data_IF_495493793541
#
_entry.id   IF_495493793541
#
_cell.length_a   1.000
_cell.length_b   1.000
_cell.length_c   1.000
_cell.angle_alpha   90.00
_cell.angle_beta   90.00
_cell.angle_gamma   90.00
#
_symmetry.space_group_name_H-M   'P 1'
#
loop_
_entity.id
_entity.type
_entity.pdbx_description
1 polymer ?
#
# COMPACT_ATOMS: atom_id res chain seq x y z
N UNK A 1 -29.34 -27.19 18.05
CA UNK A 1 -30.05 -25.80 16.86
C UNK A 1 -29.13 -24.75 17.11
N UNK A 2 -28.37 -23.92 17.45
CA UNK A 2 -28.08 -22.67 17.84
C UNK A 2 -27.69 -21.70 16.86
N UNK A 3 -28.63 -21.26 16.14
CA UNK A 3 -28.17 -20.16 14.96
C UNK A 3 -27.46 -19.25 14.86
N UNK A 4 -26.38 -19.62 14.75
CA UNK A 4 -25.00 -18.36 14.03
C UNK A 4 -25.92 -16.91 13.54
N UNK A 5 -26.43 -16.37 14.27
CA UNK A 5 -26.40 -14.87 13.60
C UNK A 5 -25.38 -14.03 12.98
N UNK A 6 -25.06 -14.41 11.95
CA UNK A 6 -24.84 -13.19 10.67
C UNK A 6 -24.30 -12.25 11.69
N UNK A 7 -23.11 -11.38 11.70
CA UNK A 7 -22.85 -10.16 11.87
C UNK A 7 -23.51 -9.37 10.88
N UNK A 8 -24.44 -7.98 11.75
CA UNK A 8 -25.11 -7.53 10.76
C UNK A 8 -24.29 -6.47 9.95
N UNK A 9 -24.48 -7.06 8.60
CA UNK A 9 -24.46 -6.37 7.36
C UNK A 9 -24.59 -5.00 7.11
N UNK A 10 -23.29 -4.18 7.81
CA UNK A 10 -23.05 -2.61 7.64
C UNK A 10 -23.58 -2.27 6.02
N UNK A 11 -24.45 -1.91 5.47
CA UNK A 11 -24.81 -1.90 4.06
C UNK A 11 -23.50 -1.34 2.91
N UNK A 12 -23.18 -2.52 2.42
CA UNK A 12 -22.37 -2.32 1.39
C UNK A 12 -22.94 -1.50 0.04
N UNK A 13 -21.71 -0.56 -0.17
CA UNK A 13 -22.27 0.00 -1.52
C UNK A 13 -22.37 -1.40 -2.80
N UNK A 14 -23.11 -1.45 -3.32
CA UNK A 14 -23.82 -1.61 -4.49
C UNK A 14 -22.36 -1.39 -5.37
N UNK A 15 -21.62 -2.38 -6.25
CA UNK A 15 -20.66 -2.30 -7.19
C UNK A 15 -19.30 -1.52 -6.82
N UNK A 16 -19.19 -1.74 -5.72
CA UNK A 16 -18.01 -0.82 -5.37
C UNK A 16 -16.92 -0.73 -6.44
N UNK A 17 -15.82 -0.06 -6.66
CA UNK A 17 -14.70 0.01 -7.31
C UNK A 17 -13.26 -0.39 -6.52
N UNK A 18 -12.71 -1.09 -7.28
CA UNK A 18 -11.54 -1.49 -6.30
C UNK A 18 -10.10 -0.59 -6.47
N UNK A 19 -9.84 -0.54 -5.70
CA UNK A 19 -8.08 0.48 -6.17
C UNK A 19 -7.34 -0.88 -5.37
N UNK A 20 -5.90 -0.90 -6.34
CA UNK A 20 -5.57 -2.10 -5.68
C UNK A 20 -4.40 -1.04 -5.78
N UNK A 21 -3.62 -1.18 -4.48
CA UNK A 21 -1.68 -0.39 -4.49
C UNK A 21 -0.60 -1.67 -4.35
N UNK A 22 0.27 -1.73 -4.82
CA UNK A 22 0.92 -3.05 -4.75
C UNK A 22 2.21 -2.41 -3.77
N UNK A 23 3.32 -3.78 -3.41
CA UNK A 23 4.11 -3.50 -2.61
C UNK A 23 5.32 -2.97 -3.61
N UNK A 24 6.68 -2.31 -2.86
CA UNK A 24 7.71 -1.93 -3.39
C UNK A 24 8.08 -3.15 -4.38
N UNK A 25 9.01 -2.69 -5.23
CA UNK A 25 10.00 -3.59 -6.55
C UNK A 25 8.72 -4.60 -7.47
N UNK A 26 7.35 -4.49 -7.14
CA UNK A 26 6.30 -5.09 -7.75
C UNK A 26 5.59 -4.54 -8.92
N UNK A 27 6.16 -5.40 -10.23
CA UNK A 27 5.87 -4.50 -11.10
C UNK A 27 4.03 -4.62 -11.45
N UNK A 28 2.91 -4.19 -11.80
CA UNK A 28 1.59 -3.93 -11.59
C UNK A 28 0.83 -5.47 -12.31
N UNK A 29 1.81 -5.85 -13.25
CA UNK A 29 1.38 -7.31 -14.18
C UNK A 29 1.07 -8.14 -13.42
N UNK A 30 1.80 -8.30 -11.67
CA UNK A 30 1.88 -9.09 -10.76
C UNK A 30 0.27 -9.74 -10.33
N UNK A 31 -0.41 -8.48 -10.30
CA UNK A 31 -1.70 -8.14 -9.87
C UNK A 31 -2.66 -8.63 -11.65
N UNK A 32 -2.83 -9.18 -12.18
CA UNK A 32 -3.35 -9.67 -13.46
C UNK A 32 -4.37 -10.70 -13.03
N UNK A 33 -3.87 -11.75 -12.40
CA UNK A 33 -4.82 -12.70 -12.09
C UNK A 33 -5.84 -12.40 -11.39
N UNK A 34 -5.40 -11.39 -10.52
CA UNK A 34 -6.16 -11.38 -9.74
C UNK A 34 -7.37 -10.06 -10.25
N UNK A 35 -6.71 -9.33 -10.35
CA UNK A 35 -8.02 -7.85 -11.28
C UNK A 35 -8.46 -8.81 -12.44
N UNK A 36 -8.20 -9.75 -13.36
CA UNK A 36 -9.11 -10.48 -14.14
C UNK A 36 -10.00 -11.21 -13.78
N UNK A 37 -9.75 -11.93 -12.71
CA UNK A 37 -10.66 -12.97 -11.72
C UNK A 37 -11.80 -11.77 -11.42
N UNK A 38 -11.21 -10.75 -10.44
CA UNK A 38 -12.38 -9.94 -9.82
C UNK A 38 -13.40 -9.05 -11.40
N UNK A 39 -12.59 -9.05 -12.08
CA UNK A 39 -13.38 -7.91 -13.07
C UNK A 39 -14.08 -9.00 -13.98
N UNK A 40 -13.53 -10.66 -13.97
CA UNK A 40 -14.55 -11.27 -14.32
C UNK A 40 -16.16 -11.69 -13.89
N UNK A 41 -16.17 -11.43 -12.43
CA UNK A 41 -17.10 -11.24 -11.21
C UNK A 41 -17.80 -9.87 -11.30
N UNK A 42 -17.37 -8.85 -12.45
CA UNK A 42 -18.51 -7.79 -12.37
C UNK A 42 -17.80 -6.60 -11.80
N UNK A 43 -16.57 -6.59 -11.06
CA UNK A 43 -15.64 -5.31 -10.23
C UNK A 43 -14.85 -4.76 -10.81
N UNK A 44 -15.23 -3.33 -10.92
CA UNK A 44 -14.63 -2.23 -11.53
C UNK A 44 -13.20 -2.10 -10.66
N UNK A 45 -12.03 -2.15 -11.19
CA UNK A 45 -11.06 -2.16 -10.63
C UNK A 45 -10.01 -1.27 -11.24
N UNK A 46 -9.20 -0.65 -10.33
CA UNK A 46 -8.03 0.33 -11.26
C UNK A 46 -6.60 -0.03 -9.86
N UNK A 47 -6.11 -0.15 -11.08
CA UNK A 47 -4.59 -0.32 -10.15
C UNK A 47 -3.64 0.91 -9.84
N UNK A 48 -3.30 0.95 -9.05
CA UNK A 48 -2.47 2.33 -8.70
C UNK A 48 -1.08 2.46 -8.50
N UNK A 49 -0.46 3.08 -9.82
CA UNK A 49 1.18 2.82 -9.94
C UNK A 49 1.75 4.16 -8.99
N UNK A 50 2.47 3.51 -8.40
CA UNK A 50 3.44 4.12 -7.08
C UNK A 50 4.72 4.84 -8.02
N UNK A 51 4.38 6.08 -7.98
CA UNK A 51 5.52 6.98 -8.89
C UNK A 51 7.10 6.29 -8.25
N UNK A 52 7.32 5.58 -7.17
CA UNK A 52 8.77 4.98 -6.52
C UNK A 52 9.13 3.72 -7.12
N UNK A 53 7.87 2.94 -7.95
CA UNK A 53 7.77 1.77 -8.31
C UNK A 53 7.81 2.04 -9.86
N UNK A 54 7.10 2.94 -10.40
CA UNK A 54 7.42 2.82 -12.07
C UNK A 54 8.11 3.87 -12.80
N UNK A 55 8.57 4.93 -12.10
CA UNK A 55 9.03 6.01 -13.07
C UNK A 55 10.91 5.84 -13.08
N UNK A 56 11.49 4.56 -13.24
CA UNK A 56 13.18 4.69 -12.58
C UNK A 56 13.95 5.60 -13.31
N UNK A 57 13.73 5.90 -14.79
CA UNK A 57 13.64 6.23 -16.06
C UNK A 57 13.82 8.11 -15.27
N UNK A 58 13.32 8.12 -14.63
CA UNK A 58 13.26 9.83 -14.34
C UNK A 58 14.93 10.23 -13.60
N UNK A 59 14.75 11.49 -13.78
CA UNK A 59 15.71 11.90 -12.98
C UNK A 59 15.73 12.50 -11.95
N UNK A 60 14.18 12.04 -11.70
CA UNK A 60 14.16 12.69 -10.12
C UNK A 60 14.03 11.54 -9.45
N UNK A 61 13.77 10.44 -10.06
CA UNK A 61 13.49 9.03 -9.54
C UNK A 61 14.11 8.63 -7.76
N UNK A 62 15.35 8.93 -7.79
CA UNK A 62 16.23 9.36 -6.67
C UNK A 62 15.47 9.89 -5.45
N UNK A 63 14.70 11.10 -6.08
CA UNK A 63 14.28 11.79 -5.23
C UNK A 63 12.87 11.30 -4.29
N UNK A 64 12.37 10.66 -5.29
CA UNK A 64 11.05 10.20 -4.92
C UNK A 64 10.91 9.54 -3.47
N UNK A 65 9.60 10.01 -2.79
CA UNK A 65 9.17 9.78 -1.35
C UNK A 65 8.00 9.26 -1.02
N UNK A 66 7.88 8.74 -0.20
CA UNK A 66 6.65 8.41 0.52
C UNK A 66 5.25 8.97 0.30
N UNK A 67 5.97 10.70 0.42
CA UNK A 67 4.57 11.56 0.57
C UNK A 67 4.27 11.65 -0.88
N UNK A 68 5.08 11.42 -1.87
CA UNK A 68 4.95 11.43 -3.28
C UNK A 68 4.36 10.39 -3.63
N UNK A 69 4.21 9.44 -3.57
CA UNK A 69 3.45 8.16 -3.38
C UNK A 69 2.17 8.76 -3.06
N UNK A 70 2.01 9.05 -1.96
CA UNK A 70 1.01 9.02 -0.79
C UNK A 70 0.33 9.85 -1.82
N UNK A 71 0.38 11.37 -2.65
CA UNK A 71 -0.17 12.25 -3.37
C UNK A 71 -0.59 11.79 -4.40
N UNK A 72 0.33 11.12 -5.18
CA UNK A 72 -0.16 10.52 -6.45
C UNK A 72 -1.71 9.70 -6.12
N UNK A 73 -2.00 9.02 -5.14
CA UNK A 73 -2.99 8.14 -4.36
C UNK A 73 -3.72 8.70 -3.86
N UNK A 74 -3.84 9.69 -3.59
CA UNK A 74 -4.42 10.55 -3.13
C UNK A 74 -5.04 11.35 -4.54
N UNK A 75 -4.64 12.16 -5.40
CA UNK A 75 -5.26 12.13 -6.43
C UNK A 75 -6.25 11.48 -6.98
N UNK A 76 -5.48 10.04 -7.37
CA UNK A 76 -6.10 9.31 -7.95
C UNK A 76 -8.03 8.85 -7.03
N UNK A 77 -7.97 9.03 -5.62
CA UNK A 77 -8.81 8.60 -4.92
C UNK A 77 -9.56 10.08 -4.83
N UNK A 78 -9.62 11.36 -4.86
CA UNK A 78 -10.05 12.34 -5.27
C UNK A 78 -10.82 12.02 -6.85
N UNK A 79 -10.27 11.97 -7.49
CA UNK A 79 -10.62 11.61 -9.15
C UNK A 79 -11.83 11.03 -8.56
N UNK A 80 -11.71 9.42 -8.16
CA UNK A 80 -12.68 8.33 -7.74
C UNK A 80 -13.88 9.00 -7.34
N UNK A 81 -13.57 9.34 -5.92
CA UNK A 81 -14.47 9.93 -4.77
C UNK A 81 -15.43 11.04 -5.27
N UNK A 82 -14.71 12.00 -5.56
CA UNK A 82 -15.37 13.72 -6.05
C UNK A 82 -15.66 13.88 -7.38
N UNK A 83 -15.14 13.52 -8.26
CA UNK A 83 -15.49 13.41 -9.87
C UNK A 83 -16.11 12.71 -10.40
N UNK A 84 -15.87 11.21 -9.71
CA UNK A 84 -16.97 9.93 -10.25
C UNK A 84 -17.85 9.56 -9.58
N UNK A 85 -17.97 9.86 -8.07
CA UNK A 85 -18.91 9.78 -6.99
C UNK A 85 -18.77 8.23 -6.93
N UNK A 86 -17.95 7.13 -7.05
CA UNK A 86 -17.29 6.27 -6.86
C UNK A 86 -17.37 5.56 -5.28
N UNK A 87 -17.87 4.66 -4.91
CA UNK A 87 -17.63 4.25 -3.82
C UNK A 87 -16.44 2.83 -3.76
N UNK A 88 -15.24 3.08 -3.01
CA UNK A 88 -13.90 2.71 -3.34
C UNK A 88 -13.66 1.58 -2.29
N UNK A 89 -13.15 0.02 -2.46
CA UNK A 89 -12.76 -0.33 -1.56
C UNK A 89 -10.80 -0.05 -2.17
N UNK A 90 -10.08 -0.06 -0.78
CA UNK A 90 -8.65 -0.02 -1.23
C UNK A 90 -8.26 -1.22 -0.62
N UNK A 91 -7.41 -1.88 -1.66
CA UNK A 91 -6.60 -3.06 -1.58
C UNK A 91 -5.45 -2.03 -1.70
N UNK A 92 -4.45 -2.74 -0.34
CA UNK A 92 -2.96 -2.37 0.35
C UNK A 92 -2.12 -3.09 0.35
N UNK A 93 -1.25 -3.38 -0.40
CA UNK A 93 -0.13 -4.75 -0.14
C UNK A 93 1.41 -4.32 0.14
N UNK A 94 1.71 -5.01 1.48
CA UNK A 94 2.93 -4.70 1.56
C UNK A 94 3.11 -3.21 1.67
N UNK A 95 4.13 -2.26 0.95
CA UNK A 95 4.46 -1.21 1.28
C UNK A 95 3.55 -0.07 0.70
N UNK A 96 2.50 -0.43 0.10
CA UNK A 96 1.23 0.07 -0.98
C UNK A 96 -0.02 0.42 0.51
N UNK A 97 0.40 -0.62 1.81
CA UNK A 97 -0.26 0.17 3.50
C UNK A 97 0.49 1.10 4.03
N UNK A 98 1.29 1.41 3.25
CA UNK A 98 2.42 3.11 4.19
C UNK A 98 2.06 4.28 3.51
N UNK A 99 1.61 3.89 2.12
CA UNK A 99 1.18 4.72 1.04
C UNK A 99 -0.47 4.89 1.23
N UNK A 100 -1.11 4.03 1.31
CA UNK A 100 -2.29 4.23 1.90
C UNK A 100 -2.50 4.92 2.84
N UNK A 101 -1.83 4.50 4.35
CA UNK A 101 -2.27 5.02 5.35
C UNK A 101 -2.02 7.07 5.29
N UNK A 102 -0.61 7.11 4.14
CA UNK A 102 -0.42 8.62 4.13
C UNK A 102 -1.31 9.39 3.95
N UNK A 103 -2.12 8.43 2.48
CA UNK A 103 -3.13 9.15 1.23
C UNK A 103 -4.28 9.33 1.77
N UNK A 104 -4.81 8.78 2.82
CA UNK A 104 -6.34 8.65 3.28
C UNK A 104 -6.28 9.43 4.32
N UNK A 105 -7.16 10.63 3.70
CA UNK A 105 -7.54 11.47 4.66
C UNK A 105 -9.28 11.52 4.91
N UNK A 106 -9.80 11.39 6.27
CA UNK A 106 -11.03 11.66 6.62
C UNK A 106 -11.80 12.34 5.52
N UNK A 107 -12.01 13.48 5.23
CA UNK A 107 -12.87 13.91 4.47
C UNK A 107 -13.51 13.10 3.00
N UNK A 108 -12.40 12.22 2.34
CA UNK A 108 -12.47 11.16 1.44
C UNK A 108 -13.31 9.97 2.26
N UNK A 109 -13.38 9.47 3.30
CA UNK A 109 -14.28 8.34 3.84
C UNK A 109 -15.82 8.75 3.85
N UNK A 110 -16.51 7.42 3.39
CA UNK A 110 -18.20 7.28 3.11
C UNK A 110 -18.65 7.71 3.90
N UNK A 111 -17.97 7.80 5.42
CA UNK A 111 -19.14 8.11 6.28
C UNK A 111 -18.88 9.67 6.17
N UNK A 112 -17.83 10.10 6.41
CA UNK A 112 -17.71 12.07 6.45
C UNK A 112 -18.74 12.17 4.81
N UNK A 113 -18.26 11.69 4.32
CA UNK A 113 -18.97 12.03 2.56
C UNK A 113 -21.17 11.82 3.19
N UNK A 114 -20.98 10.95 3.48
CA UNK A 114 -22.85 10.82 3.51
C UNK A 114 -23.59 11.40 4.49
N UNK A 115 -22.79 12.01 6.19
CA UNK A 115 -22.73 13.62 6.82
C UNK A 115 -23.12 14.48 6.53
N UNK A 116 -22.26 14.80 5.00
CA UNK A 116 -22.34 15.88 4.34
C UNK A 116 -23.33 15.89 2.90
N UNK A 117 -23.99 14.51 2.91
CA UNK A 117 -25.02 14.41 1.59
C UNK A 117 -24.07 14.29 0.45
N UNK A 118 -22.88 13.71 0.28
CA UNK A 118 -21.97 13.75 -0.96
C UNK A 118 -22.18 12.15 -1.04
N UNK A 119 -21.81 11.78 -2.40
CA UNK A 119 -21.98 11.02 -3.25
C UNK A 119 -20.30 10.31 -2.92
N UNK A 120 -20.28 8.92 -3.00
CA UNK A 120 -18.55 8.45 -3.21
C UNK A 120 -18.52 8.54 -1.73
N UNK A 121 -17.31 7.73 -1.52
CA UNK A 121 -16.16 7.65 -0.63
C UNK A 121 -15.31 6.12 -0.49
N UNK A 122 -14.65 6.66 0.37
CA UNK A 122 -14.11 5.20 0.81
C UNK A 122 -14.27 4.50 1.77
N UNK A 123 -14.80 3.12 1.72
CA UNK A 123 -15.49 2.57 2.90
C UNK A 123 -14.85 1.54 3.23
N UNK A 124 -13.81 0.90 3.33
CA UNK A 124 -12.72 0.05 3.68
C UNK A 124 -11.51 0.02 2.99
N UNK A 125 -10.55 -0.50 3.98
CA UNK A 125 -8.90 -0.30 3.48
C UNK A 125 -9.24 -1.97 3.43
N UNK A 126 -8.43 -2.30 2.96
CA UNK A 126 -8.18 -4.04 2.89
C UNK A 126 -6.30 -4.02 3.06
N UNK A 127 -5.55 -4.22 4.36
CA UNK A 127 -3.92 -4.44 4.12
C UNK A 127 -3.94 -6.06 4.02
N UNK A 128 -3.23 -6.45 3.23
CA UNK A 128 -2.49 -7.75 2.77
C UNK A 128 -1.02 -7.83 2.60
N UNK A 129 -0.55 -8.35 3.88
CA UNK A 129 0.97 -8.45 4.30
C UNK A 129 1.32 -7.01 4.41
N UNK A 130 0.73 -5.84 4.54
CA UNK A 130 0.87 -4.82 4.32
C UNK A 130 1.61 -4.11 5.87
N UNK A 131 2.64 -2.51 5.55
CA UNK A 131 2.44 -1.86 6.89
C UNK A 131 1.82 -1.21 7.25
N UNK A 132 1.52 -0.84 8.50
CA UNK A 132 0.16 0.18 8.67
C UNK A 132 0.62 1.57 9.62
N UNK A 133 0.23 2.58 9.74
CA UNK A 133 1.12 3.41 10.34
C UNK A 133 -0.31 3.38 11.34
N UNK A 134 -0.49 2.60 12.07
CA UNK A 134 -1.27 3.43 12.95
C UNK A 134 -0.40 3.91 14.40
N UNK A 135 -0.81 4.50 15.31
CA UNK A 135 -0.42 5.55 16.23
C UNK A 135 0.30 4.13 17.55
N UNK A 136 -0.62 2.80 16.80
CA UNK A 136 -0.02 1.55 18.16
C UNK A 136 0.14 0.53 17.03
N UNK A 137 1.09 -0.22 16.70
CA UNK A 137 1.41 -1.36 15.59
C UNK A 137 2.56 -1.63 15.87
N UNK A 138 3.50 -1.85 17.08
CA UNK A 138 4.91 -2.37 16.85
C UNK A 138 4.92 -3.59 16.12
N UNK A 139 5.25 -3.78 14.91
CA UNK A 139 5.99 -4.86 14.35
C UNK A 139 6.96 -5.14 14.54
N UNK A 140 7.42 -6.23 15.38
CA UNK A 140 8.54 -6.27 15.89
C UNK A 140 10.09 -6.43 15.19
N UNK A 141 9.77 -6.31 13.80
CA UNK A 141 10.67 -6.44 12.57
C UNK A 141 11.06 -5.20 11.99
N UNK A 142 9.62 -4.19 12.05
CA UNK A 142 9.73 -2.68 11.29
C UNK A 142 10.17 -1.55 12.26
N UNK A 143 11.00 -0.66 12.11
CA UNK A 143 10.51 0.69 12.93
C UNK A 143 10.87 1.85 11.75
N UNK A 144 9.83 2.72 12.06
CA UNK A 144 9.65 3.77 11.21
C UNK A 144 10.59 5.00 12.44
N UNK A 145 11.25 5.33 11.26
CA UNK A 145 11.91 6.52 12.23
C UNK A 145 11.07 7.95 11.79
N UNK A 146 11.16 9.12 12.73
CA UNK A 146 10.32 10.56 12.84
C UNK A 146 11.13 11.29 11.29
N UNK A 147 11.89 10.79 10.68
CA UNK A 147 11.89 11.42 9.32
C UNK A 147 11.15 10.87 8.23
N UNK A 148 10.50 9.93 8.07
CA UNK A 148 9.78 8.53 7.26
C UNK A 148 10.29 7.76 6.95
N UNK A 149 11.51 7.67 7.94
CA UNK A 149 12.01 6.30 7.12
C UNK A 149 12.02 5.40 7.40
N UNK A 150 11.75 3.94 6.87
CA UNK A 150 11.19 2.64 7.03
C UNK A 150 12.48 1.61 7.39
N UNK A 151 13.09 1.29 8.48
CA UNK A 151 13.91 0.14 8.34
C UNK A 151 13.38 -1.22 8.89
N UNK A 152 13.85 -1.99 8.59
CA UNK A 152 13.58 -3.53 9.17
C UNK A 152 14.28 -4.02 10.09
N UNK A 153 14.01 -4.35 11.61
CA UNK A 153 14.73 -4.72 12.55
C UNK A 153 15.22 -5.74 12.08
N UNK A 154 16.45 -6.58 12.24
CA UNK A 154 17.12 -7.28 12.19
C UNK A 154 17.06 -8.28 10.82
N UNK A 155 16.81 -7.60 9.80
CA UNK A 155 17.01 -7.54 8.54
C UNK A 155 17.82 -8.68 7.85
N UNK A 156 18.89 -9.31 8.75
CA UNK A 156 19.68 -10.45 8.51
C UNK A 156 19.11 -11.59 8.29
N UNK A 157 18.56 -11.86 9.22
CA UNK A 157 17.99 -14.01 9.02
C UNK A 157 16.82 -13.65 8.61
N UNK A 158 15.80 -12.99 8.75
CA UNK A 158 14.50 -12.79 7.82
C UNK A 158 14.50 -12.45 6.02
N UNK A 159 15.85 -12.12 5.92
CA UNK A 159 15.88 -11.86 4.31
C UNK A 159 16.84 -12.73 4.12
N UNK A 160 17.85 -13.22 4.58
CA UNK A 160 19.14 -13.67 4.43
C UNK A 160 19.38 -14.97 5.29
N UNK A 161 17.81 -16.19 4.76
CA UNK A 161 18.49 -16.77 5.62
C UNK A 161 19.72 -17.98 5.54
N UNK A 162 19.81 -17.71 4.18
CA UNK A 162 20.88 -19.00 3.65
C UNK A 162 22.16 -18.14 3.44
N UNK A 163 22.82 -17.14 4.44
CA UNK A 163 23.93 -16.46 4.44
C UNK A 163 24.40 -16.47 5.75
N UNK A 164 25.72 -16.35 6.09
CA UNK A 164 26.18 -16.63 7.33
C UNK A 164 26.34 -15.24 7.91
N UNK A 165 26.13 -15.40 9.37
CA UNK A 165 25.37 -14.14 10.19
C UNK A 165 26.43 -12.97 9.69
N UNK A 166 27.51 -13.17 9.74
CA UNK A 166 28.19 -11.94 9.40
C UNK A 166 27.83 -11.12 8.00
N UNK A 167 27.58 -12.26 6.92
CA UNK A 167 27.77 -11.70 5.36
C UNK A 167 25.69 -11.40 5.61
N UNK A 168 25.13 -12.17 6.08
CA UNK A 168 23.36 -11.54 6.74
C UNK A 168 23.76 -9.81 7.20
N UNK A 169 24.11 -10.19 7.95
CA UNK A 169 24.41 -8.10 8.81
C UNK A 169 24.84 -7.57 8.26
N UNK A 170 25.93 -8.06 7.06
CA UNK A 170 26.59 -7.17 6.61
C UNK A 170 25.40 -6.65 5.07
N UNK A 171 24.80 -7.58 4.64
CA UNK A 171 23.36 -7.01 3.76
C UNK A 171 22.25 -6.60 4.51
N UNK A 172 22.24 -6.74 5.81
CA UNK A 172 21.20 -5.79 6.59
C UNK A 172 21.55 -4.37 7.03
N UNK A 173 23.15 -3.93 6.98
CA UNK A 173 23.23 -2.81 7.39
C UNK A 173 23.39 -1.45 5.96
N UNK A 174 23.51 -2.70 4.74
CA UNK A 174 23.51 -1.55 3.33
C UNK A 174 22.11 -1.44 2.94
N UNK A 175 20.92 -2.30 3.81
CA UNK A 175 19.72 -1.65 3.67
C UNK A 175 19.51 -0.70 4.73
N UNK A 176 20.15 0.19 5.61
CA UNK A 176 19.78 1.46 6.67
C UNK A 176 20.73 2.10 6.32
N UNK A 177 21.82 2.35 5.01
CA UNK A 177 22.10 3.01 4.52
C UNK A 177 21.15 3.74 2.60
N UNK A 178 20.92 4.75 2.90
CA UNK A 178 19.94 5.21 1.91
C UNK A 178 20.96 5.74 0.52
N UNK A 179 21.77 4.60 0.38
CA UNK A 179 23.03 5.17 -1.00
C UNK A 179 22.43 3.82 -1.72
N UNK A 180 21.54 4.04 -2.91
CA UNK A 180 21.59 3.65 -4.07
C UNK A 180 22.27 2.09 -3.86
N UNK A 181 21.68 0.82 -3.73
CA UNK A 181 22.18 -0.77 -3.97
C UNK A 181 23.12 -1.02 -5.45
N UNK A 182 24.28 -0.08 -5.48
CA UNK A 182 25.41 -0.55 -6.85
C UNK A 182 25.60 -1.67 -6.32
N UNK A 183 25.63 -3.00 -6.75
CA UNK A 183 26.10 -3.92 -6.90
C UNK A 183 27.11 -3.60 -8.07
N UNK A 184 28.29 -3.48 -7.63
CA UNK A 184 29.13 -4.01 -8.45
C UNK A 184 29.68 -5.04 -8.47
N UNK A 185 29.93 -5.92 -9.15
CA UNK A 185 30.81 -7.33 -9.65
C UNK A 185 32.07 -7.20 -8.90
N UNK A 186 32.89 -7.34 -8.11
CA UNK A 186 33.81 -7.62 -8.42
C UNK A 186 34.55 -8.86 -8.84
N UNK A 187 35.40 -8.62 -9.69
CA UNK A 187 36.03 -9.16 -10.89
C UNK A 187 37.58 -9.13 -9.77
#
# INVERSE_FOLDING_TARGET
MSSLTKPDTTSQPANPTILIMTGSFQPLSICRPLTTSLSSQGFSLELAPLPSCTNQSSPSFSKTTLIDDALAIRSQLIRLVEDEHRNVLVIAHSYGGLVASEALDTPLTLSTRKSQTLSGGVFHILFLAAFHLSTFGESPNNALHGDGTFSVGNSANPIFPDLPEEEARGCGRGSRSNRVMRCRKRG
#
